data_IF_090055339567
#
_entry.id   IF_090055339567
#
_cell.length_a   1.000
_cell.length_b   1.000
_cell.length_c   1.000
_cell.angle_alpha   90.00
_cell.angle_beta   90.00
_cell.angle_gamma   90.00
#
_symmetry.space_group_name_H-M   'P 1'
#
loop_
_entity.id
_entity.type
_entity.pdbx_description
1 polymer ?
#
# COMPACT_ATOMS: atom_id res chain seq x y z
N UNK A 1 26.60 -45.62 -23.18
CA UNK A 1 25.19 -44.34 -22.65
C UNK A 1 25.39 -43.21 -22.43
N UNK A 2 25.74 -41.90 -22.91
CA UNK A 2 26.15 -40.47 -22.24
C UNK A 2 25.65 -39.94 -21.58
N UNK A 3 26.18 -38.93 -21.13
CA UNK A 3 26.34 -37.77 -20.18
C UNK A 3 25.19 -36.88 -20.53
N UNK A 4 24.34 -36.62 -19.23
CA UNK A 4 24.50 -34.93 -18.79
C UNK A 4 23.04 -34.35 -19.57
N UNK A 5 21.89 -34.32 -19.43
CA UNK A 5 21.07 -33.18 -19.64
C UNK A 5 21.05 -31.95 -18.90
N UNK A 6 21.85 -31.14 -19.56
CA UNK A 6 22.77 -29.57 -19.14
C UNK A 6 21.24 -28.72 -18.95
N UNK A 7 21.44 -28.35 -17.07
CA UNK A 7 20.92 -27.13 -16.57
C UNK A 7 20.96 -25.97 -17.53
N UNK A 8 19.85 -25.58 -17.82
CA UNK A 8 19.92 -24.44 -18.72
C UNK A 8 20.49 -22.92 -17.47
N UNK A 9 21.53 -22.48 -18.43
CA UNK A 9 21.56 -21.42 -18.11
C UNK A 9 20.58 -20.38 -17.32
N UNK A 10 20.03 -18.99 -16.61
CA UNK A 10 18.97 -18.30 -16.47
C UNK A 10 19.29 -17.28 -17.40
N UNK A 11 18.63 -17.00 -18.36
CA UNK A 11 18.44 -16.61 -19.32
C UNK A 11 19.11 -15.11 -18.66
N UNK A 12 19.34 -14.37 -20.19
CA UNK A 12 19.74 -13.17 -18.94
C UNK A 12 18.55 -12.27 -18.84
N UNK A 13 18.33 -11.76 -17.59
CA UNK A 13 17.22 -10.72 -17.40
C UNK A 13 17.51 -9.55 -17.84
N UNK A 14 16.86 -9.01 -18.66
CA UNK A 14 17.59 -7.24 -19.50
C UNK A 14 16.99 -6.64 -18.32
N UNK A 15 18.12 -6.29 -17.15
CA UNK A 15 17.56 -5.07 -16.02
C UNK A 15 17.26 -3.83 -16.59
N UNK A 16 16.10 -3.34 -16.94
CA UNK A 16 15.95 -2.04 -17.10
C UNK A 16 16.16 -1.12 -16.01
N UNK A 17 16.95 -0.05 -16.16
CA UNK A 17 17.07 0.87 -15.12
C UNK A 17 15.60 1.37 -14.93
N UNK A 18 15.12 2.11 -14.02
CA UNK A 18 13.78 3.09 -14.10
C UNK A 18 14.79 4.53 -14.21
N UNK A 19 14.54 4.98 -14.99
CA UNK A 19 14.94 6.81 -15.40
C UNK A 19 13.87 7.81 -14.51
N UNK A 20 13.70 7.65 -12.93
CA UNK A 20 12.90 8.20 -12.28
C UNK A 20 13.74 8.69 -10.83
N UNK A 21 14.01 10.26 -10.48
CA UNK A 21 14.66 9.87 -9.16
C UNK A 21 13.84 9.59 -8.35
N UNK A 22 14.81 9.42 -7.13
CA UNK A 22 14.46 8.30 -5.94
C UNK A 22 13.41 9.02 -5.13
N UNK A 23 12.05 8.55 -4.36
CA UNK A 23 11.48 8.90 -4.15
C UNK A 23 10.20 9.87 -4.75
N UNK A 24 10.04 9.71 -6.25
CA UNK A 24 9.34 10.08 -6.90
C UNK A 24 8.02 9.34 -6.83
N UNK A 25 6.81 10.40 -6.26
CA UNK A 25 5.69 9.45 -5.44
C UNK A 25 4.69 8.97 -6.45
N UNK A 26 4.53 7.72 -6.88
CA UNK A 26 3.83 6.38 -7.37
C UNK A 26 2.72 6.75 -6.74
N UNK A 27 0.89 6.57 -7.41
CA UNK A 27 -0.13 6.87 -6.87
C UNK A 27 -0.46 5.04 -6.12
N UNK A 28 -1.21 5.63 -5.11
CA UNK A 28 -1.74 4.48 -4.06
C UNK A 28 -2.89 4.59 -4.09
N UNK A 29 -3.58 3.32 -3.09
CA UNK A 29 -4.62 3.06 -2.94
C UNK A 29 -4.54 2.50 -1.82
N UNK A 30 -5.41 3.17 -1.40
CA UNK A 30 -5.40 3.10 0.49
C UNK A 30 -6.73 2.04 0.74
N UNK A 31 -6.95 1.34 1.53
CA UNK A 31 -8.43 0.99 1.79
C UNK A 31 -8.21 0.74 3.96
N UNK A 32 -8.57 1.94 4.44
CA UNK A 32 -8.89 1.43 5.30
C UNK A 32 -10.38 0.53 6.23
N UNK A 33 -9.95 0.33 7.15
CA UNK A 33 -11.14 -0.44 7.74
C UNK A 33 -11.28 0.03 9.58
N UNK A 34 -12.04 0.95 9.95
CA UNK A 34 -12.37 1.27 11.20
C UNK A 34 -12.02 3.16 11.02
N UNK A 35 -12.88 3.65 11.47
CA UNK A 35 -13.20 5.25 11.74
C UNK A 35 -12.57 5.64 13.07
N UNK A 36 -12.10 5.22 13.66
CA UNK A 36 -11.67 5.29 15.11
C UNK A 36 -10.64 6.34 15.35
N UNK A 37 -10.05 6.79 16.47
CA UNK A 37 -9.21 7.58 16.72
C UNK A 37 -7.58 7.32 16.24
N UNK A 38 -7.19 6.20 15.96
CA UNK A 38 -5.93 5.62 15.17
C UNK A 38 -6.53 5.88 13.90
N UNK A 39 -7.50 5.53 13.41
CA UNK A 39 -7.98 5.72 11.52
C UNK A 39 -8.38 7.23 11.23
N UNK A 40 -8.34 8.18 12.04
CA UNK A 40 -8.90 9.30 12.00
C UNK A 40 -7.44 9.80 11.60
N UNK A 41 -6.88 9.48 13.05
CA UNK A 41 -5.53 10.34 13.10
C UNK A 41 -4.73 9.90 11.50
N UNK A 42 -4.61 8.43 11.25
CA UNK A 42 -3.98 8.11 9.72
C UNK A 42 -4.69 8.55 8.81
N UNK A 43 -5.63 9.01 8.31
CA UNK A 43 -6.39 9.57 7.92
C UNK A 43 -6.14 11.64 7.46
N UNK A 44 -5.88 11.84 8.91
CA UNK A 44 -5.00 12.98 8.96
C UNK A 44 -3.94 13.10 8.17
N UNK A 45 -2.95 12.75 8.60
CA UNK A 45 -1.62 12.48 8.29
C UNK A 45 -1.12 11.89 6.95
N UNK A 46 -2.12 11.57 6.30
CA UNK A 46 -2.10 10.76 5.05
C UNK A 46 -2.34 12.21 4.25
N UNK A 47 -3.64 12.83 4.67
CA UNK A 47 -3.99 14.35 4.12
C UNK A 47 -2.60 15.33 4.05
N UNK A 48 -2.21 15.23 5.17
CA UNK A 48 -1.05 16.31 5.52
C UNK A 48 0.63 15.90 4.91
N UNK A 49 1.02 14.86 4.73
CA UNK A 49 2.11 14.79 4.54
C UNK A 49 2.05 14.00 3.08
N UNK A 50 1.26 13.07 2.54
CA UNK A 50 1.03 12.44 1.16
C UNK A 50 0.76 12.79 0.00
N UNK A 51 1.07 12.41 -1.15
CA UNK A 51 0.77 12.68 -2.30
C UNK A 51 0.57 11.13 -3.15
N UNK A 52 -0.10 11.62 -4.42
CA UNK A 52 -0.70 10.62 -5.02
C UNK A 52 -1.46 9.73 -4.31
N UNK A 53 -2.44 9.67 -3.70
CA UNK A 53 -3.03 8.34 -3.16
C UNK A 53 -4.58 8.62 -3.07
N UNK A 54 -5.31 7.80 -3.62
CA UNK A 54 -6.72 7.42 -2.86
C UNK A 54 -6.86 7.15 -1.95
N UNK A 55 -7.83 7.42 -0.55
CA UNK A 55 -8.23 7.09 0.63
C UNK A 55 -9.16 6.24 0.78
N UNK A 56 -9.90 5.25 0.49
CA UNK A 56 -10.97 4.92 1.18
C UNK A 56 -11.45 4.38 2.69
N UNK A 57 -12.20 5.20 3.50
CA UNK A 57 -12.62 4.35 5.05
C UNK A 57 -13.85 3.39 4.90
N UNK A 58 -14.07 2.55 5.50
CA UNK A 58 -14.78 1.65 5.88
C UNK A 58 -15.27 1.31 7.26
N UNK A 59 -16.11 1.92 7.63
CA UNK A 59 -16.80 2.15 9.26
C UNK A 59 -17.78 0.70 9.04
N UNK A 60 -18.03 0.03 10.20
CA UNK A 60 -18.89 -0.82 10.43
C UNK A 60 -19.90 0.18 11.16
N UNK A 61 -19.66 0.81 11.66
CA UNK A 61 -20.86 1.60 12.47
C UNK A 61 -21.49 2.78 12.13
N UNK A 62 -22.42 3.08 12.05
CA UNK A 62 -23.27 4.47 11.57
C UNK A 62 -22.83 5.97 11.37
N UNK A 63 -21.74 6.08 12.41
CA UNK A 63 -20.80 7.20 12.24
C UNK A 63 -19.75 6.72 12.89
N UNK A 64 -18.54 7.61 12.72
CA UNK A 64 -17.02 7.56 13.50
C UNK A 64 -16.91 8.03 15.00
N UNK A 65 -16.01 7.01 15.33
CA UNK A 65 -15.88 7.03 16.97
C UNK A 65 -14.81 5.71 17.26
N UNK A 66 -15.19 4.51 16.46
CA UNK A 66 -14.68 3.56 17.24
C UNK A 66 -15.24 2.87 18.33
N UNK A 67 -14.54 2.85 19.31
CA UNK A 67 -14.41 2.26 20.45
C UNK A 67 -15.59 3.40 21.16
N UNK A 68 -15.24 5.19 21.01
CA UNK A 68 -15.99 5.90 21.58
C UNK A 68 -18.05 5.87 21.31
N UNK A 69 -17.54 5.23 19.86
CA UNK A 69 -19.42 5.14 19.48
C UNK A 69 -19.62 4.08 20.19
N UNK A 70 -19.16 2.64 20.13
CA UNK A 70 -19.61 1.60 20.92
C UNK A 70 -19.59 1.48 22.13
N UNK A 71 -19.19 2.09 23.10
CA UNK A 71 -19.07 2.27 24.35
C UNK A 71 -19.58 3.74 24.86
N UNK A 72 -20.97 3.47 25.11
CA UNK A 72 -21.57 4.62 25.61
C UNK A 72 -22.20 4.05 27.00
#
# INVERSE_FOLDING_TARGET
MEMNGTAAAPAPRDYVVTESPLGTARKLRVLMVGAGASGLNLARHMDLHMENFELAIYEKNSDVGGTWFENR
#
